data_IF_482192616771
#
_entry.id   IF_482192616771
#
_cell.length_a   1.000
_cell.length_b   1.000
_cell.length_c   1.000
_cell.angle_alpha   90.00
_cell.angle_beta   90.00
_cell.angle_gamma   90.00
#
_symmetry.space_group_name_H-M   'P 1'
#
loop_
_entity.id
_entity.type
_entity.pdbx_description
1 polymer ?
#
# COMPACT_ATOMS: atom_id res chain seq x y z
N UNK A 1 -6.07 -18.60 2.92
CA UNK A 1 -6.13 -18.69 1.41
C UNK A 1 -5.43 -17.82 0.55
N UNK A 2 -5.05 -18.37 -0.16
CA UNK A 2 -3.99 -17.58 -1.35
C UNK A 2 -5.10 -16.40 -2.33
N UNK A 3 -4.97 -15.36 -1.91
CA UNK A 3 -5.76 -14.41 -3.07
C UNK A 3 -5.29 -14.81 -4.33
N UNK A 4 -6.70 -14.64 -5.14
CA UNK A 4 -6.27 -14.89 -6.45
C UNK A 4 -5.46 -13.99 -7.30
N UNK A 5 -5.41 -14.01 -8.44
CA UNK A 5 -4.20 -13.07 -9.06
C UNK A 5 -4.75 -11.92 -9.31
N UNK A 6 -6.60 -11.88 -9.56
CA UNK A 6 -7.44 -10.75 -9.77
C UNK A 6 -7.58 -9.99 -8.64
N UNK A 7 -8.14 -10.90 -7.63
CA UNK A 7 -7.92 -9.70 -6.07
C UNK A 7 -6.66 -10.04 -5.60
N UNK A 8 -5.63 -9.88 -5.82
CA UNK A 8 -4.17 -9.69 -5.29
C UNK A 8 -4.25 -8.15 -6.05
N UNK A 9 -3.90 -8.27 -7.48
CA UNK A 9 -4.11 -6.82 -8.34
C UNK A 9 -5.32 -5.57 -8.06
N UNK A 10 -6.60 -6.04 -7.83
CA UNK A 10 -7.69 -5.24 -6.82
C UNK A 10 -7.19 -4.53 -5.29
N UNK A 11 -6.35 -5.39 -4.85
CA UNK A 11 -5.62 -4.97 -3.30
C UNK A 11 -4.36 -4.13 -3.45
N UNK A 12 -3.95 -4.77 -4.72
CA UNK A 12 -2.81 -3.48 -4.92
C UNK A 12 -2.73 -2.03 -5.40
N UNK A 13 -4.12 -2.37 -6.57
CA UNK A 13 -4.58 -0.54 -7.13
C UNK A 13 -5.39 -0.11 -5.60
N UNK A 14 -5.40 -0.63 -4.79
CA UNK A 14 -6.74 -0.28 -3.19
C UNK A 14 -5.30 0.64 -2.49
N UNK A 15 -4.28 -0.02 -2.10
CA UNK A 15 -3.31 0.28 -1.48
C UNK A 15 -2.56 1.64 -2.37
N UNK A 16 -2.43 1.17 -3.59
CA UNK A 16 -1.74 2.60 -4.37
C UNK A 16 -2.80 3.62 -4.25
N UNK A 17 -3.51 3.26 -4.19
CA UNK A 17 -4.72 4.92 -3.97
C UNK A 17 -4.30 5.22 -2.75
N UNK A 18 -4.44 4.47 -1.65
CA UNK A 18 -4.33 5.03 0.18
C UNK A 18 -3.34 5.78 0.12
N UNK A 19 -1.85 4.97 -0.50
CA UNK A 19 -1.02 5.88 -0.26
C UNK A 19 -1.22 7.12 -1.01
N UNK A 20 -1.16 7.11 -2.06
CA UNK A 20 -1.67 8.43 -2.80
C UNK A 20 -2.36 9.47 -2.06
N UNK A 21 -3.82 9.28 -1.66
CA UNK A 21 -4.28 10.20 -0.72
C UNK A 21 -3.54 10.44 0.86
N UNK A 22 -2.42 9.83 1.60
CA UNK A 22 -2.07 10.02 2.58
C UNK A 22 -0.64 10.61 2.67
N UNK A 23 -0.24 10.83 1.09
CA UNK A 23 0.85 11.49 0.47
C UNK A 23 0.10 13.06 0.50
N UNK A 24 -1.18 13.23 0.22
CA UNK A 24 -1.43 14.31 -0.35
C UNK A 24 -1.98 15.19 1.25
N UNK A 25 -2.43 13.88 2.09
CA UNK A 25 -3.14 14.37 3.51
C UNK A 25 -1.65 15.14 4.24
N UNK A 26 -0.05 14.29 4.01
CA UNK A 26 0.88 14.74 4.44
C UNK A 26 0.84 16.04 4.08
N UNK A 27 1.07 16.72 2.78
CA UNK A 27 1.38 18.00 2.12
C UNK A 27 0.43 19.06 2.91
N UNK A 28 -0.62 18.57 3.03
CA UNK A 28 -1.66 19.51 3.69
C UNK A 28 -1.75 20.10 5.18
N UNK A 29 -1.38 18.98 5.75
CA UNK A 29 -1.55 18.59 7.46
C UNK A 29 -0.44 19.68 8.21
N UNK A 30 -0.72 20.17 9.03
CA UNK A 30 0.45 21.20 9.68
C UNK A 30 0.58 20.78 11.47
N UNK A 31 -0.67 19.85 11.69
CA UNK A 31 -0.68 19.03 12.90
C UNK A 31 0.46 18.16 12.69
N UNK A 32 1.67 18.22 13.91
CA UNK A 32 3.12 17.26 13.78
C UNK A 32 2.58 16.21 14.41
N UNK A 33 1.20 15.71 15.12
CA UNK A 33 0.65 14.82 15.80
C UNK A 33 0.20 14.11 14.69
N UNK A 34 -0.52 14.22 14.17
CA UNK A 34 -1.32 13.68 12.73
C UNK A 34 -0.11 13.63 11.56
N UNK A 35 0.66 14.73 10.96
CA UNK A 35 1.63 14.22 10.05
C UNK A 35 2.76 12.47 10.77
N UNK A 36 2.78 12.72 12.08
CA UNK A 36 3.30 11.33 12.63
C UNK A 36 2.74 10.18 12.29
N UNK A 37 1.30 9.85 12.58
CA UNK A 37 0.74 9.18 12.09
C UNK A 37 0.31 8.72 10.60
N UNK A 38 0.32 9.82 10.10
CA UNK A 38 0.26 9.84 8.31
C UNK A 38 1.22 9.29 8.07
N UNK A 39 2.55 9.83 8.65
CA UNK A 39 4.12 9.00 7.85
C UNK A 39 4.09 7.21 8.57
N UNK A 40 3.70 6.86 9.78
CA UNK A 40 3.42 5.87 10.16
C UNK A 40 2.69 4.88 9.23
N UNK A 41 1.52 5.19 9.01
CA UNK A 41 0.73 4.44 7.75
C UNK A 41 0.89 4.57 6.78
N UNK A 42 2.06 5.32 6.27
CA UNK A 42 2.23 5.19 4.67
C UNK A 42 3.48 4.30 4.62
N UNK A 43 4.30 3.64 5.96
CA UNK A 43 4.98 3.00 5.89
C UNK A 43 4.38 1.50 6.23
N UNK A 44 3.68 1.66 7.02
CA UNK A 44 2.39 0.23 6.56
C UNK A 44 2.00 -0.22 5.21
N UNK A 45 1.28 1.16 4.60
CA UNK A 45 1.03 0.62 3.49
C UNK A 45 2.85 0.56 2.40
N UNK A 46 3.43 0.91 2.30
CA UNK A 46 4.57 0.34 1.35
C UNK A 46 5.19 -0.73 2.04
N UNK A 47 4.93 -1.23 2.97
CA UNK A 47 5.08 -2.54 3.40
C UNK A 47 4.04 -3.65 3.07
N UNK A 48 2.87 -3.13 2.68
CA UNK A 48 1.90 -3.69 2.41
C UNK A 48 2.09 -3.92 0.81
N UNK A 49 2.74 -3.03 0.09
CA UNK A 49 2.50 -2.92 -1.45
C UNK A 49 3.62 -3.80 -1.68
N UNK A 50 5.01 -3.72 -0.74
CA UNK A 50 6.34 -4.08 -1.75
C UNK A 50 5.83 -6.15 -1.03
N UNK A 51 4.97 -6.41 -0.09
CA UNK A 51 4.24 -7.97 -0.19
C UNK A 51 3.64 -8.31 -0.99
N UNK A 52 2.40 -7.34 -1.74
CA UNK A 52 2.30 -7.65 -2.44
C UNK A 52 2.63 -7.86 -3.98
N UNK A 53 3.81 -7.48 -4.39
CA UNK A 53 4.66 -7.58 -5.45
C UNK A 53 5.84 -8.55 -5.14
N UNK A 54 5.98 -8.98 -3.86
CA UNK A 54 6.57 -10.38 -4.14
C UNK A 54 5.51 -11.25 -4.25
N UNK A 55 4.15 -11.36 -3.80
CA UNK A 55 3.00 -12.54 -3.94
C UNK A 55 2.90 -12.66 -5.39
N UNK A 56 3.35 -11.35 -5.94
CA UNK A 56 2.67 -11.06 -7.86
C UNK A 56 3.58 -12.03 -8.45
N UNK A 57 4.60 -11.75 -7.87
CA UNK A 57 6.43 -11.79 -8.18
C UNK A 57 6.94 -13.72 -8.63
N UNK A 58 5.81 -14.08 -7.58
CA UNK A 58 6.22 -15.60 -7.02
C UNK A 58 4.78 -16.41 -7.73
N UNK A 59 3.73 -15.81 -8.44
CA UNK A 59 3.07 -16.54 -9.04
C UNK A 59 3.03 -16.24 -10.73
N UNK A 60 4.25 -15.25 -11.06
CA UNK A 60 4.34 -15.33 -11.89
C UNK A 60 5.36 -16.14 -12.35
N UNK A 61 6.18 -16.89 -11.44
CA UNK A 61 7.58 -17.82 -11.12
C UNK A 61 6.63 -19.05 -11.60
N UNK A 62 5.47 -19.06 -11.24
CA UNK A 62 5.01 -20.83 -11.22
C UNK A 62 3.90 -20.68 -12.22
N UNK A 63 3.64 -19.77 -13.22
CA UNK A 63 3.21 -20.10 -14.21
C UNK A 63 4.19 -20.36 -15.65
#
# INVERSE_FOLDING_TARGET
MSLSRQELNEAMVQTKQDIFRLKYDLGETVDPRKEREIKRKLRELQILHYWQLKILERMEKSE
#
